data_IF_107663249095
#
_entry.id   IF_107663249095
#
_cell.length_a   1.000
_cell.length_b   1.000
_cell.length_c   1.000
_cell.angle_alpha   90.00
_cell.angle_beta   90.00
_cell.angle_gamma   90.00
#
_symmetry.space_group_name_H-M   'P 1'
#
loop_
_entity.id
_entity.type
_entity.pdbx_description
1 polymer ?
#
# COMPACT_ATOMS: atom_id res chain seq x y z
N UNK A 1 -1.54 2.88 41.18
CA UNK A 1 -2.02 2.82 39.78
C UNK A 1 -1.39 4.62 38.69
N UNK A 2 -0.22 4.78 39.17
CA UNK A 2 0.57 5.52 38.69
C UNK A 2 1.58 4.74 37.48
N UNK A 3 1.70 3.43 38.05
CA UNK A 3 2.55 2.40 37.19
C UNK A 3 1.96 1.54 35.81
N UNK A 4 0.25 1.87 36.24
CA UNK A 4 -0.23 1.06 35.22
C UNK A 4 -0.37 1.89 33.68
N UNK A 5 -0.47 3.46 34.04
CA UNK A 5 -0.60 4.14 32.69
C UNK A 5 0.64 4.19 31.91
N UNK A 6 1.61 4.16 32.22
CA UNK A 6 3.11 3.77 31.31
C UNK A 6 2.87 2.27 30.34
N UNK A 7 2.64 1.26 31.36
CA UNK A 7 2.70 0.07 30.73
C UNK A 7 1.44 -0.08 29.50
N UNK A 8 0.15 0.61 29.23
CA UNK A 8 -1.04 0.96 28.69
C UNK A 8 -0.32 1.56 27.21
N UNK A 9 0.51 2.50 28.13
CA UNK A 9 0.72 3.72 27.08
C UNK A 9 1.85 3.12 26.19
N UNK A 10 2.97 1.93 26.65
CA UNK A 10 3.86 1.04 25.88
C UNK A 10 3.18 0.01 25.12
N UNK A 11 2.16 -0.33 25.57
CA UNK A 11 1.57 -1.36 24.46
C UNK A 11 0.40 -0.99 23.44
N UNK A 12 0.06 0.32 23.51
CA UNK A 12 -0.53 1.22 22.38
C UNK A 12 0.80 1.51 21.60
N UNK A 13 1.81 1.78 22.05
CA UNK A 13 3.10 2.23 21.36
C UNK A 13 3.08 1.33 20.43
N UNK A 14 3.68 0.12 20.84
CA UNK A 14 3.64 -1.17 20.80
C UNK A 14 2.54 -2.14 19.71
N UNK A 15 1.48 -1.74 20.12
CA UNK A 15 0.78 -1.82 18.73
C UNK A 15 0.54 -1.03 17.24
N UNK A 16 0.70 0.14 17.56
CA UNK A 16 0.68 1.37 16.76
C UNK A 16 2.09 0.74 15.80
N UNK A 17 2.85 0.52 16.47
CA UNK A 17 4.04 0.04 15.61
C UNK A 17 3.74 -1.35 14.85
N UNK A 18 3.26 -2.63 15.32
CA UNK A 18 2.85 -3.65 14.91
C UNK A 18 1.99 -3.18 13.73
N UNK A 19 0.69 -2.27 13.74
CA UNK A 19 -0.26 -2.01 12.85
C UNK A 19 0.75 -0.96 12.06
N UNK A 20 1.19 -0.06 12.07
CA UNK A 20 2.10 0.84 11.21
C UNK A 20 2.52 0.33 9.91
N UNK A 21 2.23 -0.89 9.57
CA UNK A 21 3.51 -1.93 8.77
C UNK A 21 5.01 -1.48 8.79
N UNK A 22 5.53 -1.01 9.59
CA UNK A 22 7.06 0.11 9.24
C UNK A 22 7.97 -0.87 9.83
N UNK A 23 7.62 -2.08 10.44
CA UNK A 23 8.25 -3.31 10.66
C UNK A 23 8.06 -4.68 10.51
N UNK A 24 7.14 -4.69 9.58
CA UNK A 24 6.73 -6.22 8.97
C UNK A 24 7.27 -6.30 7.49
N UNK A 25 8.44 -7.03 7.54
CA UNK A 25 8.48 -7.51 5.34
C UNK A 25 7.07 -8.36 5.02
N UNK A 26 6.19 -7.37 4.37
CA UNK A 26 5.98 -8.08 3.05
C UNK A 26 4.70 -8.92 3.00
N UNK A 27 4.77 -9.61 4.08
CA UNK A 27 3.33 -10.85 4.36
C UNK A 27 2.18 -9.82 5.76
N UNK A 28 1.28 -9.88 5.22
CA UNK A 28 0.47 -9.23 6.35
C UNK A 28 0.31 -10.70 7.19
N UNK A 29 1.18 -10.47 8.60
CA UNK A 29 1.13 -11.56 9.88
C UNK A 29 0.03 -10.74 10.45
N UNK A 30 -0.92 -11.65 10.53
CA UNK A 30 -2.08 -11.88 11.23
C UNK A 30 -1.57 -10.94 12.91
N UNK A 31 -2.24 -10.27 13.66
CA UNK A 31 -2.34 -10.21 15.19
C UNK A 31 -2.17 -12.04 15.76
N UNK A 32 -3.06 -12.77 14.97
CA UNK A 32 -3.19 -14.38 15.45
C UNK A 32 -2.22 -14.88 15.42
N UNK A 33 -1.09 -14.78 14.59
CA UNK A 33 0.26 -15.30 13.96
C UNK A 33 1.02 -14.91 14.77
N UNK A 34 0.86 -13.64 15.06
CA UNK A 34 2.05 -12.49 16.53
C UNK A 34 1.96 -13.41 17.40
N UNK A 35 0.62 -13.43 18.25
CA UNK A 35 0.37 -14.26 19.03
C UNK A 35 0.61 -15.68 19.40
N UNK A 36 0.62 -16.26 18.56
CA UNK A 36 0.92 -17.62 18.19
C UNK A 36 2.78 -18.00 18.41
N UNK A 37 3.39 -17.02 17.97
CA UNK A 37 4.90 -16.57 18.12
C UNK A 37 5.36 -16.55 19.36
N UNK A 38 4.51 -15.63 20.11
CA UNK A 38 4.76 -15.70 21.28
C UNK A 38 4.51 -16.18 22.16
N UNK A 39 3.54 -17.50 22.15
CA UNK A 39 3.21 -18.81 22.28
C UNK A 39 4.48 -19.70 22.36
N UNK A 40 4.83 -19.99 20.61
CA UNK A 40 5.98 -20.54 21.07
C UNK A 40 7.20 -20.16 21.70
N UNK A 41 7.39 -18.91 21.73
CA UNK A 41 8.38 -18.27 22.24
C UNK A 41 8.37 -18.46 23.87
N UNK A 42 7.20 -18.48 24.27
CA UNK A 42 7.09 -19.64 25.53
C UNK A 42 7.75 -20.58 26.14
N UNK A 43 7.48 -21.92 24.74
CA UNK A 43 7.07 -22.99 25.27
C UNK A 43 8.90 -23.40 24.49
N UNK A 44 9.09 -23.16 23.40
CA UNK A 44 10.73 -23.36 23.03
C UNK A 44 11.49 -21.83 23.06
N UNK A 45 12.87 -22.27 23.35
CA UNK A 45 14.01 -21.08 23.49
C UNK A 45 14.72 -21.40 22.40
N UNK A 46 14.46 -22.15 21.48
CA UNK A 46 15.66 -22.68 20.50
C UNK A 46 14.83 -22.12 18.92
N UNK A 47 15.79 -21.12 18.26
CA UNK A 47 15.13 -20.67 17.09
C UNK A 47 14.81 -21.81 15.62
N UNK A 48 15.33 -22.56 15.89
CA UNK A 48 14.70 -23.37 14.35
C UNK A 48 13.74 -24.20 14.90
N UNK A 49 13.35 -24.30 16.48
CA UNK A 49 12.03 -25.11 16.73
C UNK A 49 10.91 -24.25 16.80
N UNK A 50 11.19 -23.00 16.65
CA UNK A 50 10.17 -21.61 17.36
C UNK A 50 9.59 -21.52 15.70
N UNK A 51 10.54 -21.24 14.52
CA UNK A 51 10.49 -20.93 13.32
C UNK A 51 9.81 -22.33 12.82
N UNK A 52 10.25 -23.94 12.57
CA UNK A 52 9.20 -24.66 12.55
C UNK A 52 8.30 -24.73 12.54
N UNK A 53 7.49 -25.08 13.77
CA UNK A 53 6.23 -24.97 14.69
C UNK A 53 5.59 -23.44 14.24
N UNK A 54 5.96 -22.44 13.41
CA UNK A 54 5.15 -21.17 13.66
C UNK A 54 4.42 -20.94 12.31
N UNK A 55 5.01 -22.39 10.88
CA UNK A 55 4.24 -22.19 9.81
C UNK A 55 4.29 -20.82 9.34
N UNK A 56 5.46 -19.98 9.62
CA UNK A 56 5.60 -18.87 8.81
C UNK A 56 6.80 -18.70 7.80
N UNK A 57 6.73 -18.22 6.58
CA UNK A 57 7.72 -18.00 5.83
C UNK A 57 8.70 -17.20 6.70
N UNK A 58 10.02 -17.29 6.45
CA UNK A 58 11.20 -17.22 7.09
C UNK A 58 11.54 -16.02 7.65
N UNK A 59 10.71 -14.64 6.50
CA UNK A 59 10.95 -13.29 6.36
C UNK A 59 9.96 -12.76 7.44
N UNK A 60 8.71 -13.09 7.75
CA UNK A 60 7.94 -12.99 8.56
C UNK A 60 8.15 -13.30 9.71
N UNK A 61 8.91 -14.68 10.16
CA UNK A 61 9.09 -14.78 11.20
C UNK A 61 10.47 -14.28 11.93
N UNK A 62 11.42 -13.70 11.26
CA UNK A 62 12.60 -13.06 11.41
C UNK A 62 12.06 -11.58 11.61
N UNK A 63 10.80 -11.05 11.07
CA UNK A 63 10.06 -9.64 11.27
C UNK A 63 9.66 -9.26 12.64
N UNK A 64 8.88 -10.29 13.16
CA UNK A 64 8.65 -10.88 14.05
C UNK A 64 9.60 -10.53 15.12
N UNK A 65 10.61 -11.67 15.74
CA UNK A 65 11.99 -11.29 15.98
C UNK A 65 12.47 -10.22 16.13
N UNK A 66 12.62 -9.53 15.25
CA UNK A 66 13.69 -7.99 15.33
C UNK A 66 12.59 -7.07 16.10
N UNK A 67 11.21 -7.29 15.70
CA UNK A 67 10.58 -6.11 15.90
C UNK A 67 10.50 -6.41 18.12
N UNK A 68 10.44 -7.87 18.34
CA UNK A 68 10.68 -7.74 19.54
C UNK A 68 11.67 -7.77 20.19
N UNK A 69 13.01 -7.90 19.72
CA UNK A 69 14.35 -7.66 19.93
C UNK A 69 14.54 -5.98 20.08
N UNK A 70 13.91 -5.35 19.37
CA UNK A 70 14.07 -3.78 19.44
C UNK A 70 13.26 -3.27 20.11
N UNK A 71 12.01 -4.03 20.39
CA UNK A 71 11.21 -3.42 22.14
C UNK A 71 11.90 -3.92 23.33
N UNK A 72 13.39 -4.68 23.02
CA UNK A 72 14.03 -4.99 24.18
C UNK A 72 13.17 -6.13 25.13
N UNK A 73 12.32 -6.47 24.37
CA UNK A 73 11.36 -8.41 25.06
C UNK A 73 12.20 -9.06 24.82
N UNK A 74 12.81 -9.62 23.18
CA UNK A 74 13.53 -10.83 23.32
C UNK A 74 15.18 -10.33 23.57
N UNK A 75 15.67 -11.30 23.08
CA UNK A 75 17.77 -11.21 22.79
C UNK A 75 17.78 -12.61 22.18
N UNK A 76 18.37 -12.29 21.18
CA UNK A 76 18.66 -13.57 20.14
C UNK A 76 20.06 -13.76 20.83
N UNK A 77 20.75 -14.76 21.52
CA UNK A 77 22.02 -15.30 21.90
C UNK A 77 22.50 -15.66 20.71
N UNK A 78 24.16 -15.92 20.71
CA UNK A 78 24.84 -16.72 20.32
C UNK A 78 24.46 -18.46 20.78
N UNK A 79 24.23 -19.16 19.17
CA UNK A 79 24.05 -20.68 19.56
C UNK A 79 22.19 -20.73 19.17
N UNK A 80 21.80 -19.89 18.41
CA UNK A 80 20.67 -19.77 17.84
C UNK A 80 19.34 -19.57 19.46
N UNK A 81 19.53 -19.31 20.11
CA UNK A 81 18.74 -19.55 21.47
C UNK A 81 17.87 -18.23 21.59
N UNK A 82 16.91 -18.05 22.11
CA UNK A 82 16.14 -16.47 22.21
C UNK A 82 15.58 -16.44 23.70
N UNK A 83 16.50 -15.22 23.99
CA UNK A 83 16.15 -15.08 25.72
C UNK A 83 15.09 -13.94 25.77
N UNK A 84 13.96 -14.17 27.29
CA UNK A 84 13.40 -13.28 27.15
C UNK A 84 13.82 -12.17 28.04
N UNK A 85 14.08 -11.06 27.71
CA UNK A 85 14.88 -9.90 28.95
C UNK A 85 13.48 -8.98 29.67
N UNK A 86 12.24 -9.03 29.10
CA UNK A 86 11.55 -8.48 29.51
C UNK A 86 10.66 -9.41 29.93
N UNK A 87 10.10 -10.15 30.92
CA UNK A 87 9.35 -11.36 31.07
C UNK A 87 7.66 -10.64 31.72
N UNK A 88 7.67 -9.39 32.16
CA UNK A 88 6.14 -8.60 32.94
C UNK A 88 5.68 -8.48 31.16
N UNK A 89 6.42 -7.15 30.31
CA UNK A 89 5.66 -7.05 29.10
C UNK A 89 5.55 -8.23 28.14
N UNK A 90 6.19 -9.64 28.27
CA UNK A 90 6.25 -10.62 27.70
C UNK A 90 4.75 -11.33 28.14
N UNK A 91 4.68 -11.52 29.54
CA UNK A 91 3.10 -12.12 29.73
C UNK A 91 2.16 -10.90 29.88
N UNK A 92 2.54 -10.02 29.82
CA UNK A 92 1.05 -9.02 29.79
C UNK A 92 0.86 -9.12 28.24
N UNK A 93 1.61 -9.18 27.56
CA UNK A 93 1.26 -9.61 25.98
C UNK A 93 0.77 -10.79 25.68
N UNK A 94 0.32 -11.89 26.37
CA UNK A 94 0.24 -13.24 26.90
C UNK A 94 -0.84 -13.58 27.59
N UNK A 95 -1.22 -12.78 28.78
CA UNK A 95 -1.83 -13.50 29.77
C UNK A 95 -3.64 -13.14 29.50
N UNK A 96 -4.08 -13.92 28.62
CA UNK A 96 -5.52 -14.18 28.91
C UNK A 96 -6.41 -13.27 28.19
N UNK A 97 -7.16 -14.67 27.03
CA UNK A 97 -8.22 -14.23 26.33
C UNK A 97 -9.66 -13.18 27.12
N UNK A 98 -9.49 -13.24 28.59
CA UNK A 98 -10.62 -12.94 28.95
C UNK A 98 -10.80 -11.28 29.51
N UNK A 99 -9.27 -10.93 29.37
CA UNK A 99 -9.75 -9.44 29.04
C UNK A 99 -9.71 -8.82 27.25
N UNK A 100 -10.02 -10.01 26.82
CA UNK A 100 -10.79 -9.56 24.84
C UNK A 100 -11.80 -8.10 25.47
N UNK A 101 -12.40 -8.13 26.24
CA UNK A 101 -13.25 -7.00 27.02
C UNK A 101 -12.89 -5.74 27.29
N UNK A 102 -11.71 -6.42 28.01
CA UNK A 102 -10.93 -4.61 28.64
C UNK A 102 -10.03 -4.09 28.01
N UNK A 103 -9.41 -4.96 27.18
CA UNK A 103 -8.66 -4.35 25.67
C UNK A 103 -9.49 -3.87 24.58
N UNK A 104 -10.71 -4.76 24.47
CA UNK A 104 -11.33 -3.97 23.25
C UNK A 104 -12.56 -3.10 23.89
N UNK A 105 -12.29 -2.97 25.40
CA UNK A 105 -12.84 -1.50 25.98
C UNK A 105 -11.84 -0.11 25.86
N UNK A 106 -10.89 -0.91 26.35
CA UNK A 106 -9.76 0.23 25.91
C UNK A 106 -9.24 0.33 24.37
N UNK A 107 -9.49 0.00 23.39
CA UNK A 107 -9.18 -0.14 21.97
C UNK A 107 -10.49 0.36 21.59
N UNK A 108 -11.55 0.73 22.19
CA UNK A 108 -12.85 1.78 21.86
C UNK A 108 -12.63 3.03 22.60
N UNK A 109 -11.98 2.87 23.79
CA UNK A 109 -11.42 4.22 24.44
C UNK A 109 -9.88 5.01 23.84
N UNK A 110 -9.61 4.39 23.20
CA UNK A 110 -8.53 4.81 22.12
C UNK A 110 -8.91 5.93 21.28
N UNK A 111 -8.80 6.92 20.86
CA UNK A 111 -9.57 8.06 19.85
C UNK A 111 -9.79 7.57 18.28
N UNK A 112 -10.32 7.74 17.95
CA UNK A 112 -11.17 7.04 16.57
C UNK A 112 -10.20 6.82 15.25
N UNK A 113 -8.75 6.78 15.30
CA UNK A 113 -8.10 6.63 14.06
C UNK A 113 -8.05 4.77 13.85
N UNK A 114 -8.76 4.06 14.74
CA UNK A 114 -9.15 2.47 13.87
C UNK A 114 -9.82 2.18 12.85
N UNK A 115 -10.19 3.52 12.08
CA UNK A 115 -10.62 3.33 10.49
C UNK A 115 -10.45 2.13 9.96
N UNK A 116 -8.72 1.84 9.95
CA UNK A 116 -7.97 0.97 9.14
C UNK A 116 -8.74 -0.38 9.66
N UNK A 117 -8.98 -0.83 10.69
CA UNK A 117 -9.08 -2.44 11.36
C UNK A 117 -11.05 -2.21 10.88
N UNK A 118 -11.41 -1.24 11.22
CA UNK A 118 -12.72 -1.25 10.84
C UNK A 118 -13.37 -1.35 8.98
N UNK A 119 -12.28 -0.68 8.67
CA UNK A 119 -12.69 -0.75 7.08
C UNK A 119 -12.04 -2.09 6.65
N UNK A 120 -10.93 -2.55 6.85
CA UNK A 120 -10.79 -4.01 6.64
C UNK A 120 -11.65 -4.78 7.01
N UNK A 121 -12.19 -5.20 7.89
CA UNK A 121 -13.33 -5.49 8.88
C UNK A 121 -14.71 -5.71 7.86
N UNK A 122 -14.90 -4.15 7.64
CA UNK A 122 -15.90 -3.74 6.63
C UNK A 122 -15.64 -4.00 5.12
N UNK A 123 -14.64 -4.07 4.65
CA UNK A 123 -14.57 -4.31 3.25
C UNK A 123 -14.53 -5.93 2.70
N UNK A 124 -13.59 -6.83 4.18
CA UNK A 124 -14.33 -8.27 4.29
C UNK A 124 -15.72 -8.36 4.15
N UNK A 125 -16.28 -7.82 5.49
CA UNK A 125 -17.81 -8.03 5.31
C UNK A 125 -18.16 -7.85 3.73
N UNK A 126 -18.46 -6.83 3.33
CA UNK A 126 -18.95 -6.36 2.06
C UNK A 126 -18.23 -6.47 0.82
N UNK A 127 -18.21 -8.27 0.29
CA UNK A 127 -17.64 -8.40 -1.12
C UNK A 127 -16.46 -8.20 -2.16
N UNK A 128 -15.35 -7.09 -1.48
CA UNK A 128 -14.43 -6.59 -2.44
C UNK A 128 -13.97 -7.18 -3.04
N UNK A 129 -13.25 -8.72 -2.43
CA UNK A 129 -12.61 -9.42 -2.53
C UNK A 129 -13.10 -10.00 -4.61
N UNK A 130 -14.72 -9.60 -4.43
CA UNK A 130 -15.26 -10.10 -5.24
C UNK A 130 -15.30 -8.74 -6.69
N UNK A 131 -14.60 -7.65 -5.90
CA UNK A 131 -14.32 -6.58 -6.97
C UNK A 131 -13.11 -6.67 -7.65
N UNK A 132 -11.93 -7.11 -7.02
CA UNK A 132 -10.73 -7.07 -7.06
C UNK A 132 -10.48 -8.60 -8.11
N UNK A 133 -11.28 -9.48 -8.04
CA UNK A 133 -11.26 -10.38 -8.77
C UNK A 133 -11.50 -10.25 -9.78
N UNK A 134 -10.22 -9.91 -10.82
CA UNK A 134 -10.39 -9.44 -12.43
C UNK A 134 -10.95 -10.09 -13.16
N UNK A 135 -12.32 -9.53 -13.40
CA UNK A 135 -13.31 -9.77 -14.19
C UNK A 135 -12.82 -9.21 -15.57
N UNK A 136 -11.78 -8.51 -15.83
CA UNK A 136 -11.51 -8.25 -17.05
C UNK A 136 -10.71 -8.81 -17.86
N UNK A 137 -10.56 -9.45 -18.70
CA UNK A 137 -9.32 -9.43 -19.56
C UNK A 137 -8.14 -7.90 -19.42
N UNK A 138 -7.07 -8.32 -19.23
CA UNK A 138 -6.23 -7.16 -19.10
C UNK A 138 -5.69 -6.79 -20.85
N UNK A 139 -5.62 -5.13 -20.73
CA UNK A 139 -5.97 -4.35 -21.81
C UNK A 139 -4.77 -3.72 -22.21
N UNK A 140 -3.56 -4.15 -22.88
CA UNK A 140 -2.31 -4.38 -23.40
C UNK A 140 -1.80 -2.59 -24.26
N UNK A 141 -2.89 -2.34 -24.46
CA UNK A 141 -3.01 -1.09 -25.32
C UNK A 141 -3.04 0.07 -24.10
N UNK A 142 -3.95 -0.44 -23.05
CA UNK A 142 -3.98 0.88 -21.60
C UNK A 142 -2.46 0.47 -20.78
N UNK A 143 -1.76 -0.16 -20.82
CA UNK A 143 -0.18 -0.80 -20.38
C UNK A 143 -1.44 -1.17 -18.90
N UNK A 144 -2.43 -2.02 -18.71
CA UNK A 144 -2.88 -2.50 -17.66
C UNK A 144 -2.05 -3.40 -16.85
N UNK A 145 -1.43 -3.11 -15.77
CA UNK A 145 -1.07 -4.55 -14.84
C UNK A 145 -1.65 -4.23 -13.79
N UNK A 146 -2.93 -5.24 -12.81
CA UNK A 146 -3.36 -4.73 -11.93
C UNK A 146 -2.59 -5.45 -11.02
N UNK A 147 -1.98 -4.68 -9.62
CA UNK A 147 -1.29 -4.99 -8.18
C UNK A 147 -2.40 -5.87 -7.53
N UNK A 148 -1.33 -6.38 -6.70
CA UNK A 148 -1.96 -7.19 -5.55
C UNK A 148 -3.20 -6.67 -4.56
N UNK A 149 -4.13 -7.03 -4.29
CA UNK A 149 -4.65 -6.32 -3.53
C UNK A 149 -4.48 -5.85 -2.07
N UNK A 150 -3.54 -6.39 -1.54
CA UNK A 150 -2.30 -5.65 -0.62
C UNK A 150 -1.74 -4.27 -0.87
N UNK A 151 -1.37 -4.75 -2.21
CA UNK A 151 -0.44 -3.42 -3.19
C UNK A 151 -1.29 -2.22 -2.88
N UNK A 152 -2.48 -2.33 -3.33
CA UNK A 152 -3.60 -1.33 -3.49
C UNK A 152 -4.32 -0.80 -2.19
N UNK A 153 -4.28 -1.55 -1.33
CA UNK A 153 -4.90 -1.03 0.18
C UNK A 153 -3.72 -0.26 0.88
N UNK A 154 -2.69 -1.02 0.38
CA UNK A 154 -1.42 0.15 1.30
C UNK A 154 -1.04 1.20 0.71
N UNK A 155 -1.75 1.58 -0.21
CA UNK A 155 -1.26 2.68 -1.59
C UNK A 155 -2.10 3.34 -0.93
N UNK A 156 -3.74 3.21 -1.11
CA UNK A 156 -4.76 4.13 -0.12
C UNK A 156 -4.29 4.21 1.13
N UNK A 157 -3.47 3.07 2.22
CA UNK A 157 -3.66 3.35 3.41
C UNK A 157 -1.84 4.60 3.30
N UNK A 158 -1.31 4.13 2.62
CA UNK A 158 -0.39 5.46 2.10
C UNK A 158 -1.02 7.00 2.05
N UNK A 159 -1.59 6.76 0.98
CA UNK A 159 -2.28 8.15 0.45
C UNK A 159 -2.91 8.84 1.77
N UNK A 160 -3.59 7.63 2.46
CA UNK A 160 -5.02 8.59 3.40
C UNK A 160 -3.79 9.05 4.84
N UNK A 161 -2.92 8.52 4.84
CA UNK A 161 -1.62 8.68 6.15
C UNK A 161 -1.25 10.05 6.08
N UNK A 162 -0.68 10.57 4.85
CA UNK A 162 0.32 11.63 4.42
C UNK A 162 -0.73 12.87 4.07
N UNK A 163 -2.31 12.52 3.85
CA UNK A 163 -3.16 13.77 3.70
C UNK A 163 -3.17 14.72 4.88
N UNK A 164 -2.81 16.27 4.28
CA UNK A 164 -2.56 17.10 4.83
C UNK A 164 -4.31 17.78 5.20
N UNK A 165 -4.57 18.16 6.33
CA UNK A 165 -6.25 17.84 6.71
C UNK A 165 -6.37 19.16 5.69
N UNK A 166 -6.25 19.86 5.37
CA UNK A 166 -6.82 21.11 4.37
C UNK A 166 -7.36 20.75 3.02
N UNK A 167 -8.46 20.53 3.07
CA UNK A 167 -9.26 20.26 1.98
C UNK A 167 -8.73 20.06 1.19
N UNK A 168 -8.32 18.59 0.91
CA UNK A 168 -7.48 17.96 0.02
C UNK A 168 -8.61 17.69 -1.55
N UNK A 169 -8.30 17.80 -2.50
CA UNK A 169 -9.10 16.91 -3.91
C UNK A 169 -8.30 16.14 -4.49
N UNK A 170 -8.59 15.05 -4.67
CA UNK A 170 -7.60 14.06 -4.99
C UNK A 170 -8.07 13.44 -6.48
N UNK A 171 -6.93 13.62 -7.50
CA UNK A 171 -6.43 13.16 -8.96
C UNK A 171 -6.18 11.20 -8.79
N UNK A 172 -6.61 10.76 -9.20
CA UNK A 172 -5.73 9.37 -10.23
C UNK A 172 -6.04 9.39 -11.17
N UNK A 173 -4.83 8.86 -11.92
CA UNK A 173 -4.87 8.87 -13.72
C UNK A 173 -4.82 7.75 -13.37
N UNK A 174 -5.38 6.66 -14.06
CA UNK A 174 -5.48 4.91 -14.10
C UNK A 174 -5.79 4.94 -12.83
N UNK A 175 -6.81 3.57 -12.65
CA UNK A 175 -7.26 3.33 -11.61
C UNK A 175 -7.77 1.19 -11.63
N UNK A 176 -7.61 0.78 -12.64
CA UNK A 176 -7.41 -0.34 -12.61
C UNK A 176 -7.17 -1.09 -11.46
N UNK A 177 -6.25 -0.64 -10.58
CA UNK A 177 -6.02 -0.74 -9.01
C UNK A 177 -6.95 -1.28 -8.02
N UNK A 178 -8.23 0.19 -8.45
CA UNK A 178 -9.19 0.51 -7.05
C UNK A 178 -8.59 1.05 -6.27
N UNK A 179 -7.57 1.64 -6.33
CA UNK A 179 -7.17 2.51 -4.87
C UNK A 179 -8.05 3.97 -4.79
N UNK A 180 -8.35 4.50 -5.94
CA UNK A 180 -9.25 5.30 -5.36
C UNK A 180 -10.45 4.93 -4.70
N UNK A 181 -11.60 4.22 -5.04
CA UNK A 181 -12.49 3.17 -4.27
C UNK A 181 -11.54 2.80 -3.21
N UNK A 182 -10.68 2.25 -2.67
CA UNK A 182 -10.07 2.41 -0.99
C UNK A 182 -9.82 3.57 -0.71
N UNK A 183 -9.78 4.16 -1.03
CA UNK A 183 -9.41 5.40 -0.54
C UNK A 183 -10.71 6.21 -0.12
N UNK A 184 -11.57 6.39 -0.67
CA UNK A 184 -13.18 6.61 -0.78
C UNK A 184 -13.82 5.84 0.42
N UNK A 185 -13.61 4.68 0.49
CA UNK A 185 -14.16 3.69 1.59
C UNK A 185 -12.97 4.17 2.92
N UNK A 186 -11.74 4.54 3.01
CA UNK A 186 -10.89 4.76 4.38
C UNK A 186 -11.09 6.41 4.15
N UNK A 187 -11.48 7.20 3.52
CA UNK A 187 -11.57 8.74 3.58
C UNK A 187 -12.90 9.21 3.00
N UNK A 188 -14.10 8.94 3.29
CA UNK A 188 -15.67 9.19 2.97
C UNK A 188 -15.50 10.75 2.28
N UNK A 189 -15.05 11.44 3.05
CA UNK A 189 -14.81 12.91 2.92
C UNK A 189 -14.19 13.77 1.55
N UNK A 190 -13.27 12.37 1.59
CA UNK A 190 -12.50 13.10 0.37
C UNK A 190 -12.52 13.12 -1.03
N UNK A 191 -12.92 14.37 -1.52
CA UNK A 191 -13.19 14.75 -3.15
C UNK A 191 -12.03 13.87 -4.22
N UNK A 192 -12.49 13.24 -4.99
CA UNK A 192 -11.81 12.09 -5.71
C UNK A 192 -12.38 12.50 -7.04
N UNK A 193 -11.27 12.68 -8.47
CA UNK A 193 -11.77 13.00 -9.34
C UNK A 193 -10.88 11.49 -10.29
N UNK A 194 -11.24 10.83 -11.19
CA UNK A 194 -10.46 9.50 -11.83
C UNK A 194 -10.71 9.93 -13.05
N UNK A 195 -9.44 9.55 -13.88
CA UNK A 195 -9.40 9.22 -15.01
C UNK A 195 -9.28 8.02 -15.52
N UNK A 196 -9.70 7.30 -16.72
CA UNK A 196 -9.22 6.09 -16.67
C UNK A 196 -9.48 5.56 -18.49
N UNK A 197 -8.83 5.42 -19.26
CA UNK A 197 -8.67 5.20 -20.22
C UNK A 197 -9.60 4.32 -21.06
N UNK A 198 -9.81 2.72 -19.93
CA UNK A 198 -10.71 2.26 -19.99
C UNK A 198 -12.10 2.02 -19.81
N UNK A 199 -13.29 2.05 -20.62
CA UNK A 199 -14.49 2.23 -20.07
C UNK A 199 -15.24 1.44 -19.53
N UNK A 200 -14.79 0.22 -19.51
CA UNK A 200 -14.70 -1.18 -18.24
C UNK A 200 -14.76 -0.72 -16.89
N UNK A 201 -13.35 -0.06 -16.62
CA UNK A 201 -12.95 0.04 -15.51
C UNK A 201 -13.82 1.60 -15.34
N UNK A 202 -13.97 1.74 -15.77
CA UNK A 202 -15.06 3.60 -15.55
C UNK A 202 -16.22 3.24 -15.34
N UNK A 203 -16.96 2.24 -16.39
CA UNK A 203 -17.69 1.54 -15.33
C UNK A 203 -18.08 0.91 -14.15
N UNK A 204 -17.20 0.09 -14.11
CA UNK A 204 -16.86 -0.20 -12.78
C UNK A 204 -16.87 0.72 -11.65
N UNK A 205 -15.55 1.43 -12.15
CA UNK A 205 -16.16 2.90 -10.40
C UNK A 205 -17.04 3.23 -10.13
N UNK A 206 -17.93 4.13 -11.63
CA UNK A 206 -19.26 4.15 -11.40
C UNK A 206 -20.11 3.28 -10.80
N UNK A 207 -20.30 2.51 -10.96
CA UNK A 207 -21.18 1.12 -10.19
C UNK A 207 -21.06 1.05 -8.93
N UNK A 208 -19.76 0.98 -8.27
CA UNK A 208 -19.50 1.02 -6.86
C UNK A 208 -19.58 2.19 -6.42
N UNK A 209 -19.59 3.69 -7.23
CA UNK A 209 -19.81 4.62 -6.69
C UNK A 209 -21.32 4.92 -6.37
N UNK A 210 -22.18 4.65 -7.37
CA UNK A 210 -23.59 4.81 -7.45
C UNK A 210 -23.83 3.44 -5.87
N UNK A 211 -23.55 2.13 -6.03
CA UNK A 211 -23.59 1.44 -4.97
C UNK A 211 -23.78 1.84 -3.74
N UNK A 212 -22.55 2.08 -3.25
CA UNK A 212 -22.14 2.70 -1.80
C UNK A 212 -22.39 4.04 -1.86
N UNK A 213 -23.04 5.12 -2.37
CA UNK A 213 -23.46 6.39 -2.53
C UNK A 213 -22.19 7.24 -2.22
N UNK A 214 -20.85 7.02 -2.96
CA UNK A 214 -20.30 7.70 -2.64
C UNK A 214 -20.51 9.27 -3.25
N UNK A 215 -20.38 10.27 -2.19
CA UNK A 215 -20.26 11.69 -3.22
C UNK A 215 -19.06 12.26 -3.31
N UNK A 216 -19.03 13.21 -3.99
CA UNK A 216 -17.65 13.51 -4.55
C UNK A 216 -16.64 13.03 -4.95
N UNK A 217 -17.10 11.95 -6.28
CA UNK A 217 -16.27 10.88 -6.65
C UNK A 217 -16.99 10.55 -8.11
N UNK A 218 -16.01 11.54 -8.73
CA UNK A 218 -16.06 11.75 -10.29
C UNK A 218 -14.93 11.01 -10.80
N UNK A 219 -15.48 10.26 -11.86
CA UNK A 219 -15.22 9.49 -13.26
C UNK A 219 -15.16 9.89 -14.66
N UNK A 220 -13.97 10.03 -15.24
CA UNK A 220 -14.49 9.99 -16.74
C UNK A 220 -13.29 9.20 -17.47
N UNK A 221 -14.18 8.95 -18.39
CA UNK A 221 -13.68 8.13 -19.51
C UNK A 221 -12.70 8.65 -20.53
N UNK A 222 -11.55 9.32 -20.02
CA UNK A 222 -10.69 10.30 -20.64
C UNK A 222 -8.86 9.48 -20.82
N UNK A 223 -8.39 9.84 -21.67
CA UNK A 223 -7.21 9.96 -21.92
C UNK A 223 -6.26 11.16 -21.27
N UNK A 224 -5.40 11.02 -20.28
CA UNK A 224 -4.54 12.41 -19.46
C UNK A 224 -3.90 12.84 -20.63
N UNK A 225 -3.38 12.55 -21.66
CA UNK A 225 -2.89 13.13 -22.61
C UNK A 225 -4.13 14.43 -23.50
N UNK A 226 -5.05 13.98 -23.10
CA UNK A 226 -6.50 14.77 -23.73
C UNK A 226 -7.50 15.78 -22.84
N UNK A 227 -6.26 15.93 -21.59
CA UNK A 227 -6.77 16.64 -20.20
C UNK A 227 -7.27 18.13 -20.73
N UNK A 228 -6.35 18.60 -21.36
CA UNK A 228 -6.10 20.19 -22.00
C UNK A 228 -7.80 20.35 -22.83
N UNK A 229 -8.40 19.52 -23.01
CA UNK A 229 -9.54 19.63 -23.83
C UNK A 229 -10.78 19.38 -23.14
N UNK A 230 -10.62 19.41 -21.73
CA UNK A 230 -12.01 18.92 -20.66
C UNK A 230 -11.95 20.36 -19.26
N UNK A 231 -12.48 21.41 -19.71
CA UNK A 231 -12.52 21.98 -19.03
C UNK A 231 -12.90 21.70 -17.86
N UNK A 232 -14.17 20.96 -17.29
CA UNK A 232 -14.88 20.26 -16.25
C UNK A 232 -13.77 19.72 -15.37
N UNK A 233 -12.60 19.26 -16.12
CA UNK A 233 -11.36 18.55 -14.83
C UNK A 233 -10.85 19.64 -14.90
N UNK A 234 -10.64 21.08 -15.99
CA UNK A 234 -8.95 22.07 -15.88
C UNK A 234 -9.53 23.24 -14.69
N UNK A 235 -11.43 22.85 -14.22
CA UNK A 235 -11.60 24.35 -13.12
C UNK A 235 -11.70 23.90 -11.86
N UNK A 236 -10.76 22.57 -11.46
CA UNK A 236 -10.48 22.03 -10.52
C UNK A 236 -8.35 21.89 -10.46
N UNK A 237 -8.17 22.37 -9.06
CA UNK A 237 -6.90 21.75 -8.81
C UNK A 237 -7.12 21.26 -7.67
N UNK A 238 -6.08 20.44 -8.26
CA UNK A 238 -5.87 19.14 -6.95
C UNK A 238 -4.58 19.19 -6.27
N UNK A 239 -4.62 19.00 -5.16
CA UNK A 239 -3.25 18.82 -4.26
C UNK A 239 -2.64 17.33 -3.99
N UNK A 240 -3.37 16.48 -4.38
CA UNK A 240 -2.87 15.02 -4.40
C UNK A 240 -3.38 14.36 -5.45
N UNK A 241 -2.13 13.69 -6.16
CA UNK A 241 -2.27 13.21 -7.88
C UNK A 241 -1.97 11.47 -7.24
N UNK A 242 -2.33 10.81 -7.64
CA UNK A 242 -1.86 8.72 -7.46
C UNK A 242 -1.89 9.00 -9.05
N UNK A 243 -1.00 8.16 -9.51
CA UNK A 243 -0.49 7.55 -10.66
C UNK A 243 0.11 6.04 -10.77
N UNK A 244 0.17 5.23 -11.86
CA UNK A 244 1.16 4.08 -12.12
C UNK A 244 1.29 4.24 -13.75
N UNK A 245 1.96 5.41 -14.02
CA UNK A 245 2.26 5.40 -15.42
C UNK A 245 2.92 4.23 -16.28
N UNK A 246 2.96 3.54 -17.62
CA UNK A 246 3.61 3.41 -18.52
C UNK A 246 5.55 3.86 -17.88
N UNK A 247 6.29 3.31 -18.20
CA UNK A 247 7.46 3.52 -17.62
C UNK A 247 8.85 3.82 -18.91
N UNK A 248 8.29 4.33 -19.78
CA UNK A 248 8.97 4.56 -21.06
C UNK A 248 9.10 6.55 -20.98
N UNK A 249 10.37 7.06 -20.55
CA UNK A 249 10.44 8.58 -20.44
C UNK A 249 9.74 9.09 -21.43
N UNK A 250 9.23 8.25 -22.26
CA UNK A 250 8.36 9.63 -23.37
C UNK A 250 7.27 10.06 -22.71
N UNK A 251 6.92 8.91 -22.61
CA UNK A 251 5.01 8.43 -22.03
C UNK A 251 4.90 9.18 -20.65
N UNK A 252 6.09 9.24 -20.11
CA UNK A 252 5.67 9.47 -18.57
C UNK A 252 6.12 11.78 -18.78
N UNK A 253 6.72 11.67 -19.39
CA UNK A 253 6.91 13.58 -19.66
C UNK A 253 5.21 13.84 -20.52
N UNK A 254 4.93 12.95 -21.09
CA UNK A 254 3.40 13.63 -21.60
C UNK A 254 2.36 13.54 -20.16
N UNK A 255 2.54 12.81 -19.38
CA UNK A 255 2.21 12.59 -18.16
C UNK A 255 1.90 13.61 -17.43
N UNK A 256 3.42 14.22 -16.87
CA UNK A 256 3.75 15.06 -16.46
C UNK A 256 3.36 16.17 -17.04
N UNK A 257 3.54 17.21 -18.04
CA UNK A 257 2.61 18.02 -18.73
C UNK A 257 1.42 18.16 -18.74
N UNK A 258 0.69 16.95 -18.42
CA UNK A 258 -0.82 16.96 -18.51
C UNK A 258 -1.24 17.26 -16.66
N UNK A 259 -0.53 16.34 -16.06
CA UNK A 259 -0.47 16.98 -14.64
C UNK A 259 -0.42 18.06 -13.97
N UNK A 260 0.85 18.99 -14.86
CA UNK A 260 0.98 20.25 -14.50
C UNK A 260 -0.13 20.99 -14.32
N UNK A 261 -1.12 20.85 -15.79
CA UNK A 261 -2.35 21.62 -16.03
C UNK A 261 -3.36 21.79 -14.68
N UNK A 262 -3.18 20.49 -13.55
CA UNK A 262 -4.59 20.51 -12.69
C UNK A 262 -3.65 20.21 -11.33
N UNK A 263 -2.59 20.57 -11.10
CA UNK A 263 -1.74 20.36 -9.85
C UNK A 263 -2.16 22.33 -9.10
N UNK A 264 -2.37 21.79 -8.00
CA UNK A 264 -2.92 23.04 -6.94
C UNK A 264 -1.50 23.69 -6.58
N UNK A 265 -1.53 25.23 -6.49
CA UNK A 265 -0.28 25.43 -6.40
C UNK A 265 -0.30 25.51 -4.88
N UNK A 266 -0.76 25.48 -3.64
CA UNK A 266 -0.49 25.35 -2.40
C UNK A 266 -0.26 24.32 -1.61
N UNK A 267 -0.92 23.33 -2.14
CA UNK A 267 -0.41 21.46 -0.96
C UNK A 267 -0.52 20.70 -2.61
N UNK A 268 0.95 20.14 -2.33
CA UNK A 268 1.29 19.19 -4.05
C UNK A 268 1.66 18.08 -3.01
N UNK A 269 0.85 16.68 -3.37
CA UNK A 269 1.55 15.49 -3.03
C UNK A 269 1.02 14.38 -4.00
N UNK A 270 2.44 14.12 -4.96
CA UNK A 270 2.31 13.22 -5.65
C UNK A 270 2.87 11.45 -5.46
N UNK A 271 1.87 10.89 -5.79
CA UNK A 271 1.83 9.41 -5.23
C UNK A 271 2.35 8.55 -6.44
N UNK A 272 4.00 8.34 -6.71
CA UNK A 272 4.40 7.56 -7.97
C UNK A 272 4.22 6.50 -8.21
N UNK A 273 3.92 5.47 -8.67
CA UNK A 273 4.48 4.35 -8.81
C UNK A 273 5.33 3.54 -9.82
N UNK A 274 6.62 3.35 -9.64
CA UNK A 274 7.14 2.39 -10.88
C UNK A 274 8.42 1.76 -10.93
N UNK A 275 9.35 1.45 -11.94
CA UNK A 275 10.64 1.38 -11.66
C UNK A 275 10.88 2.13 -13.02
N UNK A 276 12.23 3.26 -12.71
CA UNK A 276 12.54 4.21 -13.52
C UNK A 276 13.63 4.17 -13.65
N UNK A 277 14.41 3.86 -14.67
CA UNK A 277 15.79 3.82 -15.78
C UNK A 277 16.35 5.66 -15.72
N UNK A 278 17.21 5.61 -15.92
CA UNK A 278 17.90 6.93 -15.98
C UNK A 278 17.31 7.84 -16.87
N UNK A 279 16.54 7.70 -17.74
CA UNK A 279 15.33 8.78 -18.67
C UNK A 279 14.79 8.90 -18.09
N UNK A 280 13.98 8.33 -17.62
CA UNK A 280 12.63 8.16 -17.29
C UNK A 280 13.06 9.21 -15.49
N UNK A 281 14.07 9.10 -14.81
CA UNK A 281 14.25 9.55 -13.53
C UNK A 281 14.85 10.96 -13.44
N UNK A 282 15.34 11.26 -15.26
CA UNK A 282 15.59 12.57 -15.72
C UNK A 282 14.10 13.39 -15.86
N UNK A 283 13.45 12.85 -16.43
CA UNK A 283 12.05 13.62 -16.46
C UNK A 283 11.44 13.70 -14.98
N UNK A 284 11.37 12.79 -14.10
CA UNK A 284 10.75 13.03 -12.80
C UNK A 284 11.31 14.10 -12.27
N UNK A 285 13.37 14.26 -12.60
CA UNK A 285 14.16 15.13 -11.85
C UNK A 285 13.23 16.71 -12.20
N UNK A 286 13.20 16.64 -13.57
CA UNK A 286 13.28 17.60 -14.32
C UNK A 286 11.48 18.29 -13.88
N UNK A 287 10.38 18.06 -13.60
CA UNK A 287 9.22 17.98 -13.43
C UNK A 287 9.15 18.57 -12.02
N UNK A 288 9.89 17.70 -11.25
CA UNK A 288 10.35 18.11 -9.53
C UNK A 288 11.12 19.36 -9.33
N UNK A 289 11.78 19.69 -10.35
CA UNK A 289 12.70 21.06 -9.67
C UNK A 289 11.83 21.87 -10.82
N UNK A 290 11.32 21.74 -11.53
CA UNK A 290 9.97 22.80 -12.24
C UNK A 290 9.00 23.24 -10.83
N UNK A 291 8.23 22.17 -9.95
CA UNK A 291 7.29 22.44 -9.42
C UNK A 291 7.91 22.18 -7.55
N UNK A 292 8.72 22.56 -7.65
CA UNK A 292 10.02 23.20 -6.45
C UNK A 292 9.42 22.04 -5.07
N UNK A 293 8.94 20.66 -6.37
CA UNK A 293 9.12 19.14 -5.09
C UNK A 293 10.75 18.09 -5.05
N UNK A 294 10.10 17.44 -3.72
CA UNK A 294 11.05 16.71 -2.90
C UNK A 294 10.96 15.69 -3.19
N UNK A 295 11.38 14.36 -3.14
CA UNK A 295 10.97 12.84 -2.79
C UNK A 295 11.13 13.08 -0.81
N UNK A 296 9.90 13.21 -0.44
CA UNK A 296 9.70 13.19 0.97
C UNK A 296 9.89 11.87 1.65
N UNK A 297 9.38 10.82 0.72
CA UNK A 297 9.49 9.13 1.33
C UNK A 297 9.60 8.38 -0.39
N UNK A 298 9.98 7.23 0.04
CA UNK A 298 10.88 6.17 -0.88
C UNK A 298 10.25 5.04 -0.35
N UNK A 299 9.99 4.20 -0.88
CA UNK A 299 9.42 3.11 -0.80
C UNK A 299 10.16 1.48 -1.49
N UNK A 300 11.03 0.86 -1.25
CA UNK A 300 11.53 0.29 -2.63
C UNK A 300 10.30 -1.03 -2.09
N UNK A 301 10.49 -2.16 -3.43
CA UNK A 301 9.71 -2.88 -3.87
C UNK A 301 8.38 -3.06 -3.28
N UNK A 302 7.94 -1.69 -3.19
CA UNK A 302 6.08 -1.67 -2.18
C UNK A 302 5.31 -2.08 -3.08
N UNK A 303 5.56 -2.42 -4.65
CA UNK A 303 4.33 -2.82 -5.21
C UNK A 303 4.36 -3.94 -5.53
N UNK A 304 3.50 -4.98 -5.80
CA UNK A 304 3.62 -6.26 -6.35
C UNK A 304 2.18 -6.71 -7.16
N UNK A 305 2.67 -7.57 -8.50
CA UNK A 305 2.09 -7.42 -9.32
C UNK A 305 2.13 -9.23 -9.82
N UNK A 306 0.76 -9.20 -9.39
CA UNK A 306 1.38 -11.30 -9.57
C UNK A 306 0.64 -11.50 -11.06
N UNK A 307 1.48 -12.25 -11.65
CA UNK A 307 1.20 -12.76 -13.15
C UNK A 307 0.88 -13.64 -12.99
N UNK A 308 -0.24 -14.43 -13.94
CA UNK A 308 -0.55 -15.40 -14.47
C UNK A 308 -0.40 -16.10 -15.73
N UNK A 309 0.17 -17.09 -16.15
CA UNK A 309 0.48 -17.80 -17.02
C UNK A 309 0.02 -17.43 -18.59
N UNK A 310 -1.34 -16.92 -18.44
CA UNK A 310 -2.48 -16.17 -19.52
C UNK A 310 -1.93 -15.23 -20.00
N UNK A 311 -0.84 -14.51 -18.59
CA UNK A 311 -0.59 -12.91 -19.39
C UNK A 311 1.08 -13.29 -20.02
N UNK A 312 1.11 -14.17 -20.26
CA UNK A 312 2.46 -14.51 -21.38
C UNK A 312 2.90 -13.94 -22.25
N UNK A 313 2.03 -13.67 -23.03
CA UNK A 313 1.67 -12.64 -24.51
C UNK A 313 1.93 -10.77 -23.96
N UNK A 314 1.64 -11.08 -22.84
CA UNK A 314 1.43 -9.57 -22.26
C UNK A 314 2.72 -9.29 -21.80
N UNK A 315 3.54 -10.10 -20.54
CA UNK A 315 5.07 -10.01 -20.61
C UNK A 315 6.08 -10.17 -21.95
N UNK A 316 5.53 -10.81 -23.21
CA UNK A 316 6.77 -10.49 -24.26
C UNK A 316 6.45 -9.02 -24.87
N UNK A 317 5.25 -8.40 -25.01
CA UNK A 317 5.67 -6.79 -24.68
C UNK A 317 6.07 -6.22 -23.79
N UNK A 318 5.89 -6.30 -22.58
CA UNK A 318 6.43 -5.82 -20.97
C UNK A 318 7.84 -6.31 -21.11
N UNK A 319 8.13 -7.41 -21.54
CA UNK A 319 9.61 -7.56 -21.71
C UNK A 319 10.44 -7.04 -22.91
N UNK A 320 9.87 -6.50 -23.91
CA UNK A 320 10.73 -5.70 -24.98
C UNK A 320 11.16 -4.55 -24.27
N UNK A 321 10.38 -3.59 -22.78
CA UNK A 321 10.33 -2.72 -22.11
C UNK A 321 11.54 -3.26 -21.34
N UNK A 322 11.29 -4.44 -20.01
CA UNK A 322 12.06 -4.57 -19.18
C UNK A 322 13.00 -5.42 -19.82
N UNK A 323 13.82 -5.95 -20.70
CA UNK A 323 14.51 -6.13 -21.56
C UNK A 323 16.09 -5.30 -21.77
N UNK A 324 15.48 -3.56 -22.30
CA UNK A 324 16.22 -2.84 -22.66
C UNK A 324 16.83 -2.52 -21.78
N UNK A 325 16.14 -2.20 -20.61
CA UNK A 325 16.53 -1.49 -18.91
C UNK A 325 18.06 -2.71 -17.95
N UNK A 326 16.79 -3.96 -18.47
CA UNK A 326 17.78 -5.11 -17.40
C UNK A 326 18.29 -6.13 -17.52
N UNK A 327 18.85 -6.21 -18.76
CA UNK A 327 19.39 -7.28 -19.77
C UNK A 327 18.85 -9.13 -19.05
N UNK A 328 17.74 -9.17 -18.47
CA UNK A 328 17.56 -10.26 -17.80
C UNK A 328 16.61 -11.56 -19.39
N UNK A 329 17.53 -12.45 -19.09
CA UNK A 329 16.93 -14.00 -19.30
C UNK A 329 16.48 -14.77 -18.57
N UNK A 330 14.94 -14.60 -18.81
CA UNK A 330 13.91 -15.92 -18.23
C UNK A 330 14.10 -17.02 -19.22
N UNK A 331 14.02 -18.01 -18.44
CA UNK A 331 13.71 -19.56 -19.23
C UNK A 331 12.02 -19.34 -18.71
N UNK A 332 11.06 -19.79 -20.34
CA UNK A 332 10.19 -19.80 -20.31
C UNK A 332 9.27 -20.93 -19.14
N UNK A 333 9.82 -21.95 -18.77
CA UNK A 333 9.16 -22.76 -17.85
C UNK A 333 9.13 -22.41 -16.55
N UNK A 334 9.84 -21.44 -16.06
CA UNK A 334 10.10 -20.76 -14.54
C UNK A 334 8.44 -19.99 -14.42
N UNK A 335 7.90 -20.17 -15.72
CA UNK A 335 6.66 -18.86 -15.32
C UNK A 335 5.47 -19.33 -13.67
N UNK A 336 5.26 -19.88 -13.65
CA UNK A 336 4.40 -20.82 -13.21
C UNK A 336 3.50 -19.72 -11.54
N UNK A 337 4.60 -19.00 -11.21
CA UNK A 337 4.40 -17.69 -10.29
C UNK A 337 5.57 -16.50 -10.62
N UNK A 338 5.57 -15.59 -11.46
CA UNK A 338 6.36 -14.50 -11.13
C UNK A 338 5.53 -13.72 -10.68
N UNK A 339 5.65 -12.95 -9.54
CA UNK A 339 5.89 -11.29 -9.02
C UNK A 339 6.41 -10.72 -9.52
N UNK A 340 6.24 -9.34 -10.31
CA UNK A 340 6.92 -8.47 -10.08
C UNK A 340 6.58 -7.22 -9.62
N UNK A 341 7.27 -6.59 -8.63
CA UNK A 341 7.44 -5.62 -7.53
C UNK A 341 8.34 -4.29 -8.47
N UNK A 342 7.68 -3.11 -8.08
CA UNK A 342 7.81 -1.89 -8.27
C UNK A 342 8.04 -0.88 -7.26
N UNK A 343 8.74 0.02 -6.78
CA UNK A 343 8.90 1.40 -6.23
C UNK A 343 7.65 2.07 -5.65
N UNK A 344 7.81 3.19 -4.97
CA UNK A 344 6.61 3.76 -4.21
C UNK A 344 7.34 5.13 -3.98
N UNK A 345 6.71 6.25 -4.66
CA UNK A 345 7.78 7.19 -3.95
C UNK A 345 6.53 8.61 -3.73
N UNK A 346 6.74 9.14 -3.16
CA UNK A 346 6.05 10.41 -2.35
C UNK A 346 6.58 11.62 -2.47
N UNK A 347 6.46 11.91 -3.49
CA UNK A 347 6.90 13.47 -4.20
C UNK A 347 6.06 14.40 -3.47
N UNK A 348 6.57 15.47 -2.57
CA UNK A 348 5.64 16.27 -1.87
C UNK A 348 6.54 17.62 -2.11
N UNK A 349 6.24 18.60 -1.85
CA UNK A 349 6.72 19.90 -1.96
C UNK A 349 7.78 20.03 -1.04
N UNK A 350 8.49 20.55 -1.36
CA UNK A 350 10.01 21.21 -0.60
C UNK A 350 10.19 22.74 -0.06
#
# INVERSE_FOLDING_TARGET
>A
MIYLTNEVDRLEELYNLLISGDYLYNDSISFLKFLQILQLLKSHRNFAKCFKNSHLKLTSFLGILEFLQNVNIIKLIKDKHIKIQNSEIFELLYRSPSRRRMFLKLIRKIPRWNKKLRIFNYLKKRSLLKLYLPKFKLNIRAFQLPCSIGTSLRRAITIIKNINLKSQKAFFIGDDDLVSILCKFIMPELSITVIEIDGRITKLLKEIAKKYKFTDFNVYNLDIKEIKDSPEILKHKYSIIHFDPPYEAKELQKFFESIDLIMDGQINQVYLNGLFDTKSMAIINQFMLKNKLIISRYYNSFNSYPLKSSDLKYLKSLRKQIKLEYNFKFKEKSLKRIEFSSDFFVIERG
#
